data_IF_867773524373
#
_entry.id   IF_867773524373
#
_cell.length_a   1.000
_cell.length_b   1.000
_cell.length_c   1.000
_cell.angle_alpha   90.00
_cell.angle_beta   90.00
_cell.angle_gamma   90.00
#
_symmetry.space_group_name_H-M   'P 1'
#
loop_
_entity.id
_entity.type
_entity.pdbx_description
1 polymer ?
#
# COMPACT_ATOMS: atom_id res chain seq x y z
N UNK A 1 -14.72 14.68 -12.64
CA UNK A 1 -14.79 14.28 -11.47
C UNK A 1 -13.76 13.00 -11.76
N UNK A 2 -12.39 13.14 -10.69
CA UNK A 2 -11.63 12.03 -11.34
C UNK A 2 -12.11 10.85 -10.39
N UNK A 3 -11.47 9.62 -11.03
CA UNK A 3 -11.84 8.48 -10.56
C UNK A 3 -11.19 8.06 -8.97
N UNK A 4 -11.98 7.51 -7.85
CA UNK A 4 -11.37 7.05 -6.83
C UNK A 4 -11.51 5.44 -6.83
N UNK A 5 -10.26 4.84 -6.63
CA UNK A 5 -10.20 3.69 -6.16
C UNK A 5 -10.36 3.02 -4.98
N UNK A 6 -10.71 1.92 -4.17
CA UNK A 6 -10.96 1.61 -2.87
C UNK A 6 -10.23 0.14 -3.23
N UNK A 7 -9.14 -0.03 -2.46
CA UNK A 7 -8.15 -1.46 -2.24
C UNK A 7 -8.69 -1.91 -0.89
N UNK A 8 -8.85 -3.19 -0.86
CA UNK A 8 -9.17 -3.90 0.31
C UNK A 8 -8.06 -5.21 0.80
N UNK A 9 -7.05 -4.85 1.53
CA UNK A 9 -6.09 -5.70 1.55
C UNK A 9 -6.57 -7.18 2.37
N UNK A 10 -5.93 -7.89 2.25
CA UNK A 10 -6.09 -9.37 3.26
C UNK A 10 -7.57 -10.10 2.42
N UNK A 11 -7.77 -9.53 1.11
CA UNK A 11 -8.96 -10.12 0.55
C UNK A 11 -10.69 -10.40 1.34
N UNK A 12 -10.60 -9.35 2.65
CA UNK A 12 -12.16 -9.82 3.50
C UNK A 12 -13.50 -9.57 2.56
N UNK A 13 -13.93 -10.42 2.24
CA UNK A 13 -15.52 -10.67 1.75
C UNK A 13 -16.36 -9.42 2.76
N UNK A 14 -16.41 -9.90 3.26
CA UNK A 14 -16.90 -9.40 4.15
C UNK A 14 -17.07 -7.36 4.03
N UNK A 15 -16.00 -6.78 4.50
CA UNK A 15 -15.95 -5.34 3.86
C UNK A 15 -15.82 -5.54 2.60
N UNK A 16 -15.28 -5.79 0.98
CA UNK A 16 -15.86 -5.79 0.03
C UNK A 16 -17.14 -5.81 0.01
N UNK A 17 -18.11 -6.50 0.46
CA UNK A 17 -19.80 -6.03 0.73
C UNK A 17 -19.79 -5.10 1.11
N UNK A 18 -19.38 -4.54 2.18
CA UNK A 18 -20.00 -2.88 3.13
C UNK A 18 -19.60 -1.79 2.02
N UNK A 19 -18.17 -2.08 1.52
CA UNK A 19 -17.82 -1.06 0.91
C UNK A 19 -18.52 -0.68 -0.14
N UNK A 20 -19.06 -1.79 -0.94
CA UNK A 20 -19.87 -1.45 -2.54
C UNK A 20 -21.22 -1.87 -1.61
N UNK A 21 -21.89 -1.67 -0.76
CA UNK A 21 -23.17 -1.23 -0.25
C UNK A 21 -23.23 -0.09 0.11
N UNK A 22 -21.93 0.66 0.65
CA UNK A 22 -22.16 2.02 1.19
C UNK A 22 -21.79 3.10 -0.38
N UNK A 23 -21.21 2.60 -1.17
CA UNK A 23 -20.90 3.07 -2.45
C UNK A 23 -22.05 3.47 -2.92
N UNK A 24 -22.89 1.82 -3.09
CA UNK A 24 -23.80 1.92 -3.80
C UNK A 24 -25.51 2.81 -3.14
N UNK A 25 -25.15 3.40 -1.88
CA UNK A 25 -26.16 3.94 -1.35
C UNK A 25 -25.85 5.65 -1.42
N UNK A 26 -24.60 5.83 -1.89
CA UNK A 26 -23.85 7.61 -2.12
C UNK A 26 -24.97 8.09 -3.33
N UNK A 27 -25.26 8.96 -3.52
CA UNK A 27 -25.58 10.08 -4.35
C UNK A 27 -24.49 10.18 -5.58
N UNK A 28 -23.71 9.47 -5.89
CA UNK A 28 -22.56 9.46 -6.94
C UNK A 28 -22.41 8.41 -7.82
N UNK A 29 -22.03 9.09 -8.66
CA UNK A 29 -21.86 8.00 -10.16
C UNK A 29 -20.92 6.94 -9.83
N UNK A 30 -21.85 5.66 -10.65
CA UNK A 30 -20.99 4.25 -9.56
C UNK A 30 -19.68 4.18 -10.27
N UNK A 31 -19.76 4.56 -11.77
CA UNK A 31 -18.51 4.47 -12.62
C UNK A 31 -17.30 5.32 -11.91
N UNK A 32 -17.37 6.36 -11.26
CA UNK A 32 -16.35 6.90 -10.34
C UNK A 32 -15.42 6.22 -9.44
N UNK A 33 -16.25 4.99 -9.01
CA UNK A 33 -15.81 4.45 -8.01
C UNK A 33 -14.82 2.62 -8.57
N UNK A 34 -13.71 2.40 -8.22
CA UNK A 34 -12.90 0.56 -8.44
C UNK A 34 -12.96 0.33 -7.03
N UNK A 35 -13.51 -0.52 -6.91
CA UNK A 35 -13.78 -1.51 -5.31
C UNK A 35 -12.80 -2.50 -5.86
N UNK A 36 -11.56 -3.18 -5.45
CA UNK A 36 -11.19 -4.64 -5.49
C UNK A 36 -10.59 -4.94 -4.41
N UNK A 37 -10.72 -6.17 -4.08
CA UNK A 37 -9.83 -6.73 -3.65
C UNK A 37 -8.59 -7.11 -3.64
N UNK A 38 -7.43 -6.34 -3.31
CA UNK A 38 -6.19 -6.55 -3.51
C UNK A 38 -5.02 -6.59 -2.61
N UNK A 39 -3.76 -7.10 -3.10
CA UNK A 39 -2.80 -7.29 -2.57
C UNK A 39 -2.03 -6.12 -2.66
N UNK A 40 -0.47 -6.05 -1.83
CA UNK A 40 0.40 -5.18 -2.17
C UNK A 40 1.06 -4.78 -3.27
N UNK A 41 1.05 -5.95 -4.44
CA UNK A 41 1.37 -6.46 -5.67
C UNK A 41 0.67 -5.36 -6.61
N UNK A 42 -0.20 -5.16 -5.95
CA UNK A 42 -1.91 -4.18 -6.59
C UNK A 42 -1.50 -2.94 -6.65
N UNK A 43 -1.19 -3.05 -5.44
CA UNK A 43 -0.75 -1.56 -4.59
C UNK A 43 0.39 -1.09 -5.40
N UNK A 44 1.56 -1.89 -5.48
CA UNK A 44 2.69 -1.61 -6.11
C UNK A 44 2.75 -1.59 -7.74
N UNK A 45 1.73 -1.86 -8.48
CA UNK A 45 1.25 -1.88 -9.49
C UNK A 45 0.37 -0.96 -9.93
N UNK A 46 -0.40 -0.13 -9.27
CA UNK A 46 -1.22 0.91 -9.31
C UNK A 46 -0.45 2.04 -9.74
N UNK A 47 0.50 2.26 -10.60
CA UNK A 47 1.11 3.08 -11.01
C UNK A 47 1.01 3.37 -12.33
N UNK A 48 -0.03 2.62 -13.27
CA UNK A 48 -0.50 2.61 -14.23
C UNK A 48 -1.78 3.39 -14.72
N UNK A 49 -2.49 3.84 -13.49
CA UNK A 49 -3.53 4.16 -14.08
C UNK A 49 -3.90 5.22 -13.44
N UNK A 50 -4.42 6.75 -13.73
CA UNK A 50 -4.63 7.99 -13.54
C UNK A 50 -5.99 8.25 -12.39
N UNK A 51 -5.89 7.23 -11.03
CA UNK A 51 -6.67 7.79 -9.93
C UNK A 51 -6.52 8.62 -9.17
N UNK A 52 -7.57 9.87 -9.04
CA UNK A 52 -7.38 10.74 -8.68
C UNK A 52 -6.91 10.78 -7.19
N UNK A 53 -7.41 9.89 -6.37
CA UNK A 53 -7.27 9.24 -5.04
C UNK A 53 -7.38 7.85 -4.92
N UNK A 54 -6.73 7.15 -4.26
CA UNK A 54 -6.49 5.30 -3.51
C UNK A 54 -6.47 5.31 -2.44
N UNK A 55 -7.66 4.85 -2.03
CA UNK A 55 -7.93 3.88 -0.56
C UNK A 55 -7.85 2.89 0.06
N UNK A 56 -6.68 2.56 1.04
CA UNK A 56 -6.95 1.70 0.93
C UNK A 56 -7.36 0.91 2.67
N UNK A 57 -8.27 -0.18 2.40
CA UNK A 57 -8.36 -0.10 3.67
C UNK A 57 -8.02 -1.96 3.92
N UNK A 58 -7.69 -2.07 5.41
CA UNK A 58 -7.07 -2.94 5.96
C UNK A 58 -6.45 -3.54 7.43
N UNK A 59 -6.36 -4.48 7.75
CA UNK A 59 -5.68 -4.33 9.01
C UNK A 59 -4.18 -3.81 9.27
N UNK A 60 -4.30 -2.65 10.45
CA UNK A 60 -3.11 -2.09 11.02
C UNK A 60 -1.71 -2.61 10.59
N UNK A 61 -1.27 -3.55 10.51
CA UNK A 61 -0.22 -4.16 10.37
C UNK A 61 -0.13 -4.52 8.49
N UNK A 62 -0.76 -4.38 7.80
CA UNK A 62 -1.06 -4.23 6.42
C UNK A 62 -0.97 -3.34 5.73
N UNK A 63 -1.44 -2.03 6.44
CA UNK A 63 -1.61 -1.07 6.04
C UNK A 63 -0.42 0.11 6.30
N UNK A 64 0.97 -1.14 6.28
CA UNK A 64 2.71 -0.94 6.19
C UNK A 64 2.73 -0.80 5.30
N UNK A 65 2.18 -1.08 3.74
CA UNK A 65 2.33 -1.41 2.54
C UNK A 65 2.37 0.45 2.21
N UNK A 66 1.64 0.96 2.63
CA UNK A 66 1.69 2.73 1.82
C UNK A 66 2.78 2.88 1.65
N UNK A 67 4.09 2.34 2.72
CA UNK A 67 5.14 2.71 2.05
C UNK A 67 5.95 2.46 0.60
N UNK A 68 5.31 1.07 -0.03
CA UNK A 68 5.20 0.73 -1.02
C UNK A 68 4.65 1.47 -2.33
N UNK A 69 3.79 2.42 -1.93
CA UNK A 69 3.25 3.19 -2.55
C UNK A 69 3.91 4.04 -3.29
N UNK A 70 4.30 4.67 -4.78
CA UNK A 70 4.28 6.22 -5.06
C UNK A 70 4.13 7.72 -4.15
N UNK A 71 5.27 8.40 -4.31
CA UNK A 71 4.91 9.69 -3.85
C UNK A 71 3.86 10.29 -4.22
N UNK A 72 4.09 10.21 -5.77
CA UNK A 72 2.85 11.04 -6.52
C UNK A 72 1.53 10.50 -6.71
N UNK A 73 1.23 9.08 -5.88
CA UNK A 73 -0.06 8.82 -5.41
C UNK A 73 -0.59 9.58 -4.48
N UNK A 74 -1.73 10.17 -4.62
CA UNK A 74 -2.39 10.55 -3.19
C UNK A 74 -3.41 9.04 -2.78
N UNK A 75 -2.79 8.16 -1.98
CA UNK A 75 -2.70 6.88 -0.62
C UNK A 75 -3.20 7.78 0.69
N UNK A 76 -4.99 6.95 0.63
CA UNK A 76 -5.48 7.24 2.01
C UNK A 76 -5.26 6.08 2.68
N UNK A 77 -4.77 5.32 3.67
CA UNK A 77 -4.49 4.43 4.83
C UNK A 77 -6.06 4.68 5.65
N UNK A 78 -7.13 3.87 5.62
CA UNK A 78 -7.87 3.52 7.02
C UNK A 78 -7.60 1.73 7.44
N UNK A 79 -7.69 1.78 8.83
CA UNK A 79 -8.20 0.54 9.20
C UNK A 79 -9.13 0.19 9.03
N UNK A 80 -9.52 -1.56 8.93
CA UNK A 80 -10.72 -2.07 8.72
C UNK A 80 -11.71 -1.81 9.75
N UNK A 81 -11.38 -1.32 11.27
CA UNK A 81 -12.24 -0.30 11.65
C UNK A 81 -12.94 0.83 11.99
N UNK A 82 -12.63 1.48 10.53
CA UNK A 82 -13.11 2.54 10.20
C UNK A 82 -14.87 2.34 10.27
N UNK A 83 -15.20 3.61 10.71
CA UNK A 83 -16.68 3.83 10.78
C UNK A 83 -17.29 4.36 9.23
N UNK A 84 -18.88 4.00 9.30
CA UNK A 84 -19.40 4.18 7.88
C UNK A 84 -19.47 5.19 7.84
N UNK A 85 -19.32 6.47 8.80
CA UNK A 85 -19.21 8.21 8.64
C UNK A 85 -18.17 8.31 8.23
N UNK A 86 -16.69 8.03 8.95
CA UNK A 86 -15.44 8.56 8.42
C UNK A 86 -15.35 7.66 7.17
N UNK A 87 -15.78 6.41 6.47
CA UNK A 87 -15.56 6.19 5.44
C UNK A 87 -16.27 7.31 3.98
N UNK A 88 -17.45 7.49 4.34
CA UNK A 88 -18.47 8.28 3.66
C UNK A 88 -17.45 9.76 3.62
N UNK A 89 -17.24 10.21 4.58
CA UNK A 89 -16.32 11.25 4.48
C UNK A 89 -15.27 11.01 3.61
N UNK A 90 -14.39 10.27 3.73
CA UNK A 90 -13.02 9.82 3.36
C UNK A 90 -13.46 9.67 1.78
N UNK A 91 -14.47 9.29 0.91
CA UNK A 91 -15.03 9.25 -0.57
C UNK A 91 -15.59 10.48 -1.04
N UNK A 92 -16.17 11.86 0.04
CA UNK A 92 -16.20 13.13 -0.26
C UNK A 92 -15.43 13.53 -0.53
N UNK A 93 -14.23 13.66 0.41
CA UNK A 93 -12.97 14.21 0.51
C UNK A 93 -12.73 15.45 0.85
N UNK A 94 -13.73 15.23 1.70
CA UNK A 94 -13.88 16.23 3.27
C UNK A 94 -12.69 15.83 3.76
N UNK A 95 -12.29 17.33 4.35
CA UNK A 95 -10.68 17.01 4.85
C UNK A 95 -10.39 16.47 6.63
N UNK A 96 -10.39 15.15 6.55
CA UNK A 96 -10.63 14.34 7.89
C UNK A 96 -9.22 14.79 8.40
N UNK A 97 -9.27 15.46 9.99
CA UNK A 97 -8.68 16.18 10.61
C UNK A 97 -7.08 15.34 10.66
N UNK A 98 -6.32 15.30 9.87
CA UNK A 98 -4.82 14.97 9.67
C UNK A 98 -4.65 14.07 11.74
N UNK A 99 -5.26 14.56 12.22
CA UNK A 99 -5.26 13.73 13.65
C UNK A 99 -5.74 11.90 13.76
N UNK A 100 -6.55 11.99 12.98
CA UNK A 100 -7.28 10.17 13.27
C UNK A 100 -6.69 9.59 12.01
N UNK A 101 -6.05 10.43 11.19
CA UNK A 101 -4.77 9.72 10.25
C UNK A 101 -3.58 9.42 11.23
N UNK A 102 -3.43 8.62 12.14
CA UNK A 102 -2.32 8.04 12.80
C UNK A 102 -2.03 6.75 12.06
N UNK A 103 -1.15 7.52 10.83
CA UNK A 103 -0.21 6.71 10.26
C UNK A 103 0.61 6.42 11.37
N UNK A 104 0.66 4.82 10.93
CA UNK A 104 1.59 4.35 11.54
C UNK A 104 2.98 4.65 11.08
N UNK A 105 3.79 5.92 11.27
CA UNK A 105 4.58 6.77 10.42
C UNK A 105 5.94 5.24 10.35
N UNK A 106 5.53 5.40 8.93
CA UNK A 106 6.19 4.02 7.98
C UNK A 106 6.93 5.12 6.51
N UNK A 107 7.91 5.77 7.10
CA UNK A 107 8.87 6.61 5.81
C UNK A 107 9.00 5.57 4.45
N UNK A 108 7.87 6.25 3.72
CA UNK A 108 7.97 6.17 2.33
C UNK A 108 9.07 5.80 1.25
N UNK A 109 9.16 4.67 0.62
CA UNK A 109 10.50 4.05 -0.13
C UNK A 109 10.61 4.56 -1.59
N UNK A 110 12.19 4.89 -1.70
CA UNK A 110 12.45 5.61 -2.96
C UNK A 110 11.73 4.77 -4.29
N UNK A 111 12.04 4.98 -5.24
CA UNK A 111 11.87 4.51 -6.47
C UNK A 111 12.44 3.19 -6.52
N UNK A 112 13.92 3.28 -6.28
CA UNK A 112 15.23 2.24 -5.95
C UNK A 112 14.86 1.58 -4.69
N UNK A 113 14.36 1.92 -3.96
CA UNK A 113 14.40 0.76 -2.39
C UNK A 113 12.77 -0.18 -2.82
N UNK A 114 12.09 0.74 -3.79
CA UNK A 114 10.70 -0.55 -3.75
C UNK A 114 11.05 -1.41 -4.95
N UNK A 115 11.73 -1.20 -5.71
CA UNK A 115 11.76 -2.07 -7.12
C UNK A 115 12.95 -2.89 -6.50
N UNK A 116 13.66 -2.94 -5.48
CA UNK A 116 14.71 -3.87 -4.52
C UNK A 116 13.70 -4.80 -3.82
N UNK A 117 12.54 -4.05 -3.07
CA UNK A 117 11.77 -4.95 -2.40
C UNK A 117 10.96 -5.81 -3.47
N UNK A 118 10.39 -5.50 -4.63
CA UNK A 118 9.52 -6.08 -5.88
C UNK A 118 10.79 -7.20 -6.18
N UNK A 119 11.79 -6.82 -6.73
CA UNK A 119 12.86 -7.80 -6.82
C UNK A 119 13.24 -8.95 -6.26
N UNK A 120 13.54 -8.67 -4.67
CA UNK A 120 13.55 -9.77 -3.53
C UNK A 120 12.17 -10.58 -3.41
N UNK A 121 11.10 -10.18 -3.86
CA UNK A 121 9.79 -11.05 -3.71
C UNK A 121 9.57 -12.05 -4.59
N UNK A 122 10.42 -11.55 -5.76
CA UNK A 122 10.19 -12.29 -6.45
C UNK A 122 11.31 -13.44 -6.96
N UNK A 123 12.07 -13.77 -5.78
CA UNK A 123 13.15 -14.52 -5.10
C UNK A 123 14.67 -14.27 -5.96
N UNK A 124 14.28 -13.21 -6.74
CA UNK A 124 16.14 -12.79 -7.76
C UNK A 124 17.54 -12.57 -6.78
N UNK A 125 18.49 -13.41 -6.99
CA UNK A 125 19.50 -12.81 -6.38
C UNK A 125 19.98 -11.76 -5.95
N UNK A 126 21.03 -11.56 -4.93
CA UNK A 126 21.87 -10.45 -4.57
C UNK A 126 22.88 -10.18 -5.71
N UNK A 127 23.43 -10.98 -6.61
CA UNK A 127 23.85 -11.22 -7.88
C UNK A 127 23.22 -10.41 -9.02
N UNK A 128 22.15 -10.91 -9.44
CA UNK A 128 21.20 -10.64 -10.53
C UNK A 128 20.57 -9.26 -10.13
N UNK A 129 20.46 -8.69 -9.07
CA UNK A 129 19.77 -7.79 -8.32
C UNK A 129 21.19 -6.67 -8.75
N UNK A 130 22.00 -6.91 -8.29
CA UNK A 130 23.38 -6.04 -8.78
C UNK A 130 23.70 -5.63 -10.00
N UNK A 131 23.42 -7.16 -11.09
CA UNK A 131 23.57 -6.33 -12.51
C UNK A 131 22.21 -5.59 -12.95
N UNK A 132 20.91 -5.60 -12.17
CA UNK A 132 19.73 -4.92 -12.79
C UNK A 132 20.41 -3.67 -12.60
N UNK A 133 20.11 -3.34 -11.09
CA UNK A 133 20.76 -1.74 -10.97
C UNK A 133 22.13 -1.17 -11.47
N UNK A 134 22.56 -2.12 -12.20
CA UNK A 134 24.54 -1.52 -12.48
C UNK A 134 24.92 -1.20 -11.44
N UNK A 135 25.24 -1.96 -10.59
CA UNK A 135 26.18 -1.72 -8.79
C UNK A 135 26.67 -2.99 -8.37
N UNK A 136 27.26 -2.47 -7.63
CA UNK A 136 28.25 -3.47 -6.81
C UNK A 136 27.86 -4.38 -5.65
N UNK A 137 27.04 -5.25 -5.01
CA UNK A 137 26.92 -6.09 -4.03
C UNK A 137 26.51 -5.29 -3.00
N UNK A 138 27.31 -4.71 -2.45
CA UNK A 138 27.79 -3.48 -0.74
C UNK A 138 26.54 -2.12 -1.00
N UNK A 139 25.93 -2.49 -2.58
CA UNK A 139 25.13 -1.56 -2.69
C UNK A 139 23.77 -1.36 -2.26
N UNK A 140 23.49 -3.21 -3.20
CA UNK A 140 22.28 -3.74 -2.60
C UNK A 140 21.87 -3.80 -1.17
N UNK A 141 23.21 -4.63 -0.73
CA UNK A 141 23.22 -4.50 0.87
C UNK A 141 22.87 -2.96 1.91
N UNK A 142 23.61 -1.97 1.60
CA UNK A 142 23.08 -0.46 1.91
C UNK A 142 21.42 -0.09 1.40
N UNK A 143 20.70 -0.58 0.36
CA UNK A 143 19.42 -0.79 0.06
C UNK A 143 18.12 -1.25 1.35
N UNK A 144 18.62 -2.61 1.04
CA UNK A 144 18.42 -3.96 2.19
C UNK A 144 18.15 -2.70 3.79
N UNK A 145 19.32 -2.41 4.56
CA UNK A 145 19.85 -1.71 5.65
C UNK A 145 19.09 -0.20 5.14
N UNK A 146 18.59 0.28 4.49
CA UNK A 146 17.81 1.59 4.55
C UNK A 146 16.24 1.32 4.56
N UNK A 147 16.05 0.44 3.73
CA UNK A 147 14.67 -0.05 3.73
C UNK A 147 14.21 -0.63 5.59
N UNK A 148 15.14 -1.87 6.06
CA UNK A 148 14.76 -2.35 7.56
C UNK A 148 14.16 -0.85 7.99
N UNK A 149 15.85 0.12 8.33
CA UNK A 149 16.12 0.73 8.96
C UNK A 149 14.79 1.84 9.05
N UNK A 150 13.97 2.09 7.68
CA UNK A 150 12.54 2.75 7.17
C UNK A 150 11.20 1.88 7.73
N UNK A 151 11.34 0.53 7.80
CA UNK A 151 10.05 -0.52 8.26
C UNK A 151 10.91 -0.90 9.69
N UNK A 152 11.68 -0.32 10.16
CA UNK A 152 12.02 -0.86 11.93
C UNK A 152 11.90 -2.11 12.02
N UNK A 153 12.53 -3.08 10.92
CA UNK A 153 13.16 -4.14 11.31
C UNK A 153 14.00 -4.26 12.00
N UNK A 154 14.17 -5.40 12.90
CA UNK A 154 15.88 -5.43 14.68
C UNK A 154 16.14 -6.41 13.50
N UNK A 155 15.82 -7.29 12.93
CA UNK A 155 16.64 -8.77 12.23
C UNK A 155 16.57 -8.64 10.64
N UNK A 156 17.13 -9.57 10.04
CA UNK A 156 16.22 -9.75 8.32
C UNK A 156 15.44 -10.80 8.71
N UNK A 157 15.02 -11.58 9.31
CA UNK A 157 13.71 -12.39 9.86
C UNK A 157 12.71 -11.82 9.55
N UNK A 158 12.89 -10.77 10.47
CA UNK A 158 11.75 -9.26 10.63
C UNK A 158 11.08 -8.68 9.36
N UNK A 159 11.90 -8.70 8.73
CA UNK A 159 12.33 -8.38 7.34
C UNK A 159 11.75 -9.27 6.28
N UNK A 160 12.01 -10.14 6.03
CA UNK A 160 11.55 -10.75 5.10
C UNK A 160 9.84 -11.43 5.53
N UNK A 161 9.88 -11.70 7.04
CA UNK A 161 8.47 -11.48 7.64
C UNK A 161 7.33 -10.52 7.35
N UNK A 162 7.83 -9.53 7.55
CA UNK A 162 7.30 -8.20 7.00
C UNK A 162 6.70 -8.11 5.35
N UNK A 163 8.25 -8.35 4.67
CA UNK A 163 7.88 -8.22 3.21
C UNK A 163 6.58 -9.38 2.75
N UNK A 164 7.23 -10.40 3.36
CA UNK A 164 6.55 -11.70 2.55
C UNK A 164 5.06 -11.67 3.04
N UNK A 165 4.39 -10.75 4.46
CA UNK A 165 3.14 -10.38 4.91
C UNK A 165 2.59 -9.42 4.20
N UNK A 166 3.55 -8.21 3.47
CA UNK A 166 3.00 -7.13 2.77
C UNK A 166 2.46 -7.67 1.72
N UNK A 167 3.48 -8.57 0.78
CA UNK A 167 3.21 -8.88 -0.76
C UNK A 167 2.40 -9.81 -0.70
N UNK A 168 1.84 -10.65 0.49
CA UNK A 168 0.56 -11.77 0.57
C UNK A 168 0.94 -13.15 -0.21
N UNK A 169 2.78 -13.35 0.21
CA UNK A 169 2.76 -14.65 -0.05
C UNK A 169 2.93 -15.83 1.21
N UNK A 170 2.16 -15.42 2.02
CA UNK A 170 1.72 -16.64 3.76
C UNK A 170 0.53 -15.91 4.21
#
# INVERSE_FOLDING_TARGET
>A
MGEIRVIILGGDAFMTAGVKRIISCLAMPKNMFEVRNGGVVDCLTANRTDYQRTIVIGPRHLLNVISLFPNDISVIAACNRISVDEFVQLLSGRSISRVQMRLSYIPRLTKVERRYCLLLAQGVSVEQMAILFHCGRKNISNIKAKVMMKWRCQNTLEFYKLLLTLLEII
#
